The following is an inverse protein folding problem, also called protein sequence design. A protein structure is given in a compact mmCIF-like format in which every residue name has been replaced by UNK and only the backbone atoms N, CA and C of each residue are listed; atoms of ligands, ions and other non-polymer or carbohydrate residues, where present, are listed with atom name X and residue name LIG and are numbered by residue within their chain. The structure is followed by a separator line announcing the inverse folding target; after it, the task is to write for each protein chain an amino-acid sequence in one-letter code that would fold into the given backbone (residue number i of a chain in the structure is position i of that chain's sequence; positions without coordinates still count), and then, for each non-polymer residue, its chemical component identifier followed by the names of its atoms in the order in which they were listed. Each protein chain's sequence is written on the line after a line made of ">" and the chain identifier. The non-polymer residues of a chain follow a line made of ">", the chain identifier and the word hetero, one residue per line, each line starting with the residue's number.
data_IF_419275867254
#
_entry.id   IF_419275867254
#
_cell.length_a   1.000
_cell.length_b   1.000
_cell.length_c   1.000
_cell.angle_alpha   90.00
_cell.angle_beta   90.00
_cell.angle_gamma   90.00
#
_symmetry.space_group_name_H-M   'P 1'
#
loop_
_entity.id
_entity.type
_entity.pdbx_description
1 polymer ?
#
# COMPACT_ATOMS: atom_id res chain seq x y z
N UNK A 1 23.05 8.30 10.26
CA UNK A 1 21.92 7.41 10.63
C UNK A 1 23.06 6.14 9.74
N UNK A 2 23.04 4.62 9.97
CA UNK A 2 23.28 3.87 9.11
C UNK A 2 22.54 2.44 9.12
N UNK A 3 22.29 2.10 8.15
CA UNK A 3 21.54 0.42 8.22
C UNK A 3 22.07 -0.14 8.04
N UNK A 4 21.90 -1.27 8.78
CA UNK A 4 22.69 -2.60 9.20
C UNK A 4 21.70 -3.71 8.83
N UNK A 5 21.60 -4.31 7.46
CA UNK A 5 21.25 -5.51 6.99
C UNK A 5 21.63 -6.54 8.66
N UNK A 6 19.97 -6.94 8.87
CA UNK A 6 19.62 -8.32 9.37
C UNK A 6 19.06 -9.52 9.19
N UNK A 7 18.47 -9.58 8.02
CA UNK A 7 18.04 -10.51 7.13
C UNK A 7 17.46 -10.47 6.21
N UNK A 8 17.64 -11.49 5.13
CA UNK A 8 17.57 -11.79 3.25
C UNK A 8 16.93 -12.95 2.68
N UNK A 9 15.44 -12.34 2.60
CA UNK A 9 14.42 -13.61 2.33
C UNK A 9 14.53 -13.69 1.01
N UNK A 10 14.36 -14.98 0.74
CA UNK A 10 14.04 -15.27 -0.80
C UNK A 10 13.07 -16.21 -0.50
N UNK A 11 12.45 -16.13 -1.47
CA UNK A 11 10.99 -17.09 -0.99
C UNK A 11 11.17 -17.91 -2.69
N UNK A 12 10.44 -19.39 -2.75
CA UNK A 12 10.55 -20.06 -4.03
C UNK A 12 9.75 -19.29 -4.76
N UNK A 13 8.99 -18.98 -4.40
CA UNK A 13 7.51 -18.47 -4.94
C UNK A 13 7.43 -16.63 -5.39
N UNK A 14 6.31 -16.31 -6.57
CA UNK A 14 6.67 -14.74 -6.38
C UNK A 14 5.86 -14.55 -5.05
N UNK A 15 6.09 -13.36 -4.66
CA UNK A 15 5.12 -12.84 -3.46
C UNK A 15 4.39 -11.42 -4.16
N UNK A 16 3.46 -11.38 -3.88
CA UNK A 16 2.29 -10.31 -4.32
C UNK A 16 2.18 -8.92 -3.36
N UNK A 17 2.34 -9.26 -2.06
CA UNK A 17 2.22 -8.60 -0.93
C UNK A 17 3.12 -9.34 0.46
N UNK A 18 2.94 -8.27 1.14
CA UNK A 18 3.21 -8.16 2.57
C UNK A 18 2.96 -7.75 3.85
N UNK A 19 2.55 -7.74 4.65
CA UNK A 19 2.47 -6.57 5.84
C UNK A 19 3.46 -7.35 7.38
N UNK A 20 3.52 -6.52 8.20
CA UNK A 20 4.67 -6.99 9.22
C UNK A 20 2.93 -6.88 10.52
N UNK A 21 2.82 -7.56 11.64
CA UNK A 21 1.78 -7.55 12.58
C UNK A 21 2.85 -6.98 13.78
N UNK A 22 2.21 -5.60 13.98
CA UNK A 22 2.71 -4.76 14.90
C UNK A 22 3.33 -5.34 16.04
N UNK A 23 2.39 -6.48 16.73
CA UNK A 23 2.52 -6.67 18.38
C UNK A 23 3.77 -8.09 18.06
N UNK A 24 3.54 -9.06 17.39
CA UNK A 24 4.82 -10.38 17.57
C UNK A 24 5.56 -9.77 16.42
N UNK A 25 5.47 -9.21 15.88
CA UNK A 25 6.37 -8.54 14.54
C UNK A 25 6.86 -9.76 13.44
N UNK A 26 5.30 -9.98 13.26
CA UNK A 26 5.03 -11.47 12.58
C UNK A 26 5.21 -10.68 10.95
N UNK A 27 5.96 -10.91 9.93
CA UNK A 27 5.67 -10.79 8.48
C UNK A 27 4.44 -11.84 7.49
N UNK A 28 3.44 -11.35 7.40
CA UNK A 28 2.58 -11.98 6.36
C UNK A 28 2.66 -11.95 5.31
N UNK A 29 2.73 -12.94 4.22
CA UNK A 29 3.05 -12.63 2.58
C UNK A 29 2.36 -13.19 1.82
N UNK A 30 1.58 -12.79 0.91
CA UNK A 30 0.97 -13.47 0.06
C UNK A 30 2.11 -13.56 -1.49
N UNK A 31 0.84 -14.81 -1.80
CA UNK A 31 1.38 -15.39 -3.10
C UNK A 31 0.60 -16.12 -3.75
N UNK A 32 0.90 -17.69 -3.93
CA UNK A 32 0.53 -18.98 -4.49
C UNK A 32 0.02 -19.52 -3.11
N UNK A 33 0.32 -18.76 -1.87
CA UNK A 33 -0.21 -19.54 -0.24
C UNK A 33 -0.17 -18.12 0.27
N UNK A 34 -0.78 -18.32 1.45
CA UNK A 34 -0.52 -17.47 2.15
C UNK A 34 0.66 -17.74 3.61
N UNK A 35 1.66 -16.95 4.13
CA UNK A 35 2.66 -17.62 4.36
C UNK A 35 3.06 -16.86 5.63
N UNK A 36 2.99 -16.88 6.87
CA UNK A 36 3.29 -16.80 7.98
C UNK A 36 4.89 -17.32 8.79
N UNK A 37 5.47 -15.56 9.04
CA UNK A 37 7.02 -15.84 9.64
C UNK A 37 6.82 -15.31 10.81
N UNK A 38 7.79 -15.38 11.74
CA UNK A 38 7.93 -14.72 12.95
C UNK A 38 9.30 -14.27 12.78
N UNK A 39 9.19 -12.72 13.49
CA UNK A 39 10.57 -11.79 13.66
C UNK A 39 11.75 -12.38 13.20
N UNK A 40 11.62 -13.36 14.67
CA UNK A 40 13.03 -13.30 15.06
C UNK A 40 14.00 -14.77 14.09
N UNK A 41 13.17 -15.30 13.49
CA UNK A 41 13.61 -16.35 12.92
C UNK A 41 13.12 -17.22 11.50
N UNK A 42 12.36 -16.12 10.84
CA UNK A 42 11.67 -16.28 9.70
C UNK A 42 11.14 -17.83 9.74
N UNK A 43 10.98 -18.38 10.16
CA UNK A 43 10.56 -20.20 10.25
C UNK A 43 9.32 -19.91 9.87
N UNK A 44 8.69 -20.32 8.72
CA UNK A 44 7.45 -20.63 7.91
C UNK A 44 6.67 -21.09 8.96
N UNK A 45 6.08 -20.58 9.64
CA UNK A 45 4.63 -21.67 10.84
C UNK A 45 3.73 -21.81 10.71
N UNK A 46 3.25 -21.76 9.32
CA UNK A 46 2.09 -22.18 8.56
C UNK A 46 1.59 -21.65 7.14
N UNK A 47 1.17 -22.36 6.58
CA UNK A 47 0.88 -21.88 5.49
C UNK A 47 -0.93 -21.97 5.07
N UNK A 48 -1.54 -21.23 5.32
CA UNK A 48 -3.11 -20.83 5.00
C UNK A 48 -3.44 -21.76 3.79
N UNK A 49 -4.71 -22.11 3.65
CA UNK A 49 -5.05 -22.83 2.06
C UNK A 49 -5.95 -22.19 0.98
N UNK A 50 -5.68 -20.71 1.64
CA UNK A 50 -5.91 -19.39 0.38
C UNK A 50 -5.10 -19.86 -0.38
N UNK A 51 -5.37 -20.05 -1.88
CA UNK A 51 -4.32 -19.07 -3.09
C UNK A 51 -4.94 -18.21 -3.61
N UNK A 52 -3.86 -17.76 -4.31
CA UNK A 52 -3.74 -16.44 -5.20
C UNK A 52 -4.49 -15.00 -4.60
N UNK A 53 -3.97 -15.17 -3.14
CA UNK A 53 -3.99 -14.05 -2.61
C UNK A 53 -3.49 -13.04 -2.82
N UNK A 54 -3.98 -11.32 -3.39
CA UNK A 54 -3.61 -10.20 -3.85
C UNK A 54 -3.50 -9.23 -3.02
N UNK A 55 -3.63 -8.94 -1.61
CA UNK A 55 -3.56 -7.78 -0.95
C UNK A 55 -3.69 -8.26 0.18
N UNK A 56 -2.87 -7.58 1.19
CA UNK A 56 -2.86 -7.96 2.59
C UNK A 56 -3.04 -6.58 3.34
N UNK A 57 -3.97 -6.11 4.00
CA UNK A 57 -4.08 -4.94 5.00
C UNK A 57 -4.36 -5.37 6.06
N UNK A 58 -3.24 -5.14 7.01
CA UNK A 58 -3.34 -4.62 8.66
C UNK A 58 -4.44 -3.54 9.09
N UNK A 59 -5.30 -4.13 10.00
CA UNK A 59 -6.36 -3.53 10.91
C UNK A 59 -6.01 -3.18 11.96
N UNK A 60 -5.49 -1.81 12.13
CA UNK A 60 -5.03 -1.50 13.56
C UNK A 60 -6.57 -1.40 14.09
N UNK A 61 -7.21 -2.15 15.30
CA UNK A 61 -8.66 -1.96 15.98
C UNK A 61 -8.36 -0.77 16.85
N UNK A 62 -8.99 0.37 16.94
CA UNK A 62 -8.58 1.50 18.16
C UNK A 62 -9.66 1.11 19.03
N UNK A 63 -8.69 1.35 20.28
CA UNK A 63 -8.89 1.27 21.84
C UNK A 63 -9.21 -0.40 22.24
N UNK A 64 -8.96 -1.50 21.68
CA UNK A 64 -8.74 -2.42 22.58
C UNK A 64 -7.66 -2.45 23.33
N UNK A 65 -6.84 -2.71 24.80
CA UNK A 65 -6.18 -3.44 25.25
C UNK A 65 -5.26 -4.90 24.91
N UNK A 66 -6.46 -5.31 24.21
CA UNK A 66 -5.42 -6.62 23.04
C UNK A 66 -5.54 -6.14 21.98
N UNK A 67 -4.15 -6.46 20.87
CA UNK A 67 -4.15 -5.88 20.11
C UNK A 67 -4.47 -7.53 19.04
N UNK A 68 -5.75 -7.52 18.17
CA UNK A 68 -5.87 -8.47 17.74
C UNK A 68 -5.13 -8.51 16.05
N UNK A 69 -5.01 -9.93 15.89
CA UNK A 69 -4.18 -9.80 15.38
C UNK A 69 -5.16 -10.35 13.94
N UNK A 70 -5.61 -10.14 13.99
CA UNK A 70 -7.13 -9.98 12.42
C UNK A 70 -6.45 -9.48 11.37
N UNK A 71 -6.50 -9.66 10.51
CA UNK A 71 -6.08 -9.26 8.90
C UNK A 71 -7.26 -9.81 7.86
N UNK A 72 -6.64 -8.98 6.71
CA UNK A 72 -8.04 -9.28 5.72
C UNK A 72 -7.19 -9.86 4.77
N UNK A 73 -7.57 -10.76 3.80
CA UNK A 73 -7.05 -10.92 2.55
C UNK A 73 -7.97 -11.04 1.13
N UNK A 74 -7.66 -10.63 0.46
CA UNK A 74 -8.52 -10.38 -0.76
C UNK A 74 -8.09 -11.45 -2.15
N UNK A 75 -8.59 -12.09 -2.61
CA UNK A 75 -8.55 -12.81 -3.82
C UNK A 75 -8.76 -12.58 -4.89
N UNK A 76 -8.55 -12.62 -6.21
CA UNK A 76 -8.64 -12.31 -7.71
C UNK A 76 -9.82 -12.47 -8.20
N UNK A 77 -10.74 -13.55 -7.99
CA UNK A 77 -12.42 -13.61 -8.25
C UNK A 77 -12.91 -12.29 -6.69
N UNK A 78 -12.23 -12.17 -6.42
CA UNK A 78 -13.52 -10.31 -5.78
C UNK A 78 -14.12 -11.47 -3.89
N UNK A 79 -13.48 -12.30 -3.43
CA UNK A 79 -13.52 -12.50 -2.58
C UNK A 79 -12.75 -11.81 -1.10
N UNK A 80 -13.40 -11.76 -0.19
CA UNK A 80 -12.65 -10.75 1.45
C UNK A 80 -12.83 -12.28 2.49
N UNK A 81 -11.38 -12.69 2.89
CA UNK A 81 -11.52 -13.20 3.83
C UNK A 81 -10.89 -12.59 5.04
N UNK A 82 -11.69 -12.61 6.45
CA UNK A 82 -10.96 -12.27 8.11
C UNK A 82 -10.21 -13.08 8.06
N UNK A 83 -8.77 -13.27 8.80
CA UNK A 83 -7.79 -14.14 9.18
C UNK A 83 -7.32 -13.76 10.72
N UNK A 84 -7.21 -14.70 11.14
CA UNK A 84 -7.05 -14.67 12.19
C UNK A 84 -5.02 -15.07 12.41
N UNK A 85 -4.53 -13.95 13.05
CA UNK A 85 -2.52 -14.40 12.96
C UNK A 85 -2.55 -15.14 13.88
N UNK A 86 -2.87 -15.06 14.67
CA UNK A 86 -2.59 -16.01 16.06
C UNK A 86 -3.21 -17.53 16.28
N UNK A 87 -4.06 -17.98 15.71
CA UNK A 87 -4.70 -18.72 15.39
C UNK A 87 -4.25 -19.47 13.73
N UNK A 88 -3.80 -18.70 13.26
CA UNK A 88 -3.01 -18.94 11.85
C UNK A 88 -4.38 -19.62 10.96
N UNK A 89 -5.47 -18.83 10.74
CA UNK A 89 -6.85 -19.82 10.03
C UNK A 89 -7.48 -18.69 9.60
N UNK A 90 -8.13 -18.86 8.51
CA UNK A 90 -9.12 -17.43 7.86
C UNK A 90 -9.95 -17.94 9.14
N UNK A 91 -10.92 -17.04 9.24
CA UNK A 91 -12.15 -16.78 10.33
C UNK A 91 -13.25 -17.15 9.87
N UNK A 92 -13.39 -16.28 8.42
CA UNK A 92 -14.58 -16.07 7.43
C UNK A 92 -14.47 -15.21 6.62
N UNK A 93 -15.41 -15.54 5.48
CA UNK A 93 -15.81 -14.92 3.95
C UNK A 93 -16.83 -13.42 4.33
N UNK A 94 -16.27 -12.55 4.63
CA UNK A 94 -16.77 -11.26 5.19
C UNK A 94 -17.29 -10.44 3.35
N UNK A 95 -16.91 -10.43 2.85
CA UNK A 95 -17.31 -10.34 0.95
C UNK A 95 -17.14 -11.10 0.02
N UNK A 96 -17.96 -11.27 -1.04
CA UNK A 96 -17.77 -11.82 -1.99
C UNK A 96 -18.87 -10.99 -3.46
N UNK A 97 -18.03 -10.81 -4.15
CA UNK A 97 -18.65 -9.79 -5.04
C UNK A 97 -19.22 -10.65 -6.64
N UNK A 98 -19.01 -12.29 -6.15
CA UNK A 98 -19.38 -13.09 -7.43
C UNK A 98 -18.62 -12.81 -9.06
N UNK A 99 -17.69 -11.57 -8.86
CA UNK A 99 -16.81 -11.08 -10.22
C UNK A 99 -15.51 -10.87 -9.76
N UNK A 100 -15.31 -10.74 -10.88
CA UNK A 100 -13.56 -10.26 -11.13
C UNK A 100 -13.54 -8.98 -10.77
N UNK A 101 -12.96 -8.39 -9.23
CA UNK A 101 -12.64 -7.07 -9.23
C UNK A 101 -11.80 -7.29 -9.36
N UNK A 102 -10.90 -6.11 -10.08
CA UNK A 102 -10.47 -5.70 -10.91
C UNK A 102 -8.91 -5.02 -9.59
N UNK A 103 -9.35 -4.14 -8.99
CA UNK A 103 -8.76 -3.43 -7.98
C UNK A 103 -9.62 -3.25 -6.79
N UNK A 104 -8.73 -3.51 -5.48
CA UNK A 104 -9.25 -3.82 -4.23
C UNK A 104 -8.72 -2.94 -2.95
N UNK A 105 -9.06 -2.03 -2.16
CA UNK A 105 -8.20 -2.04 -1.34
C UNK A 105 -8.84 -1.62 -0.10
N UNK A 106 -7.94 -1.20 1.23
CA UNK A 106 -8.99 -0.95 2.40
C UNK A 106 -8.43 0.58 3.12
N UNK A 107 -9.48 0.85 3.92
CA UNK A 107 -9.20 1.79 4.27
C UNK A 107 -9.31 2.03 5.93
N UNK A 108 -8.53 2.00 6.94
CA UNK A 108 -7.77 2.15 8.38
C UNK A 108 -9.21 1.69 9.30
N UNK A 109 -10.49 2.41 8.66
CA UNK A 109 -12.16 2.25 9.64
C UNK A 109 -12.48 0.58 8.87
N UNK A 110 -11.73 0.00 8.15
CA UNK A 110 -11.99 -1.42 8.28
C UNK A 110 -12.93 -1.36 6.56
N UNK A 111 -13.25 -0.58 6.31
CA UNK A 111 -14.08 -0.68 5.14
C UNK A 111 -13.17 -1.12 3.86
N UNK A 112 -14.17 -1.90 2.63
CA UNK A 112 -13.40 -2.14 1.78
C UNK A 112 -13.72 -1.24 0.86
N UNK A 113 -13.05 -1.03 -0.15
CA UNK A 113 -12.76 0.22 -1.23
C UNK A 113 -12.35 -0.84 -2.70
N UNK A 114 -13.49 -1.00 -3.65
CA UNK A 114 -13.51 -1.36 -4.85
C UNK A 114 -13.82 -0.66 -6.13
N UNK A 115 -13.42 -0.98 -7.32
CA UNK A 115 -14.35 -0.35 -8.66
C UNK A 115 -14.90 -1.85 -8.59
N UNK A 116 -15.88 -0.93 -9.76
CA UNK A 116 -16.80 -2.18 -10.55
C UNK A 116 -17.67 -0.91 -11.56
N UNK A 117 -17.27 -1.47 -12.08
CA UNK A 117 -18.75 -1.18 -13.90
C UNK A 117 -18.36 0.55 -13.47
N UNK A 118 -17.12 1.47 -13.17
CA UNK A 118 -17.22 2.92 -13.62
C UNK A 118 -17.78 3.10 -12.13
N UNK A 119 -17.90 2.50 -10.85
CA UNK A 119 -18.59 2.97 -10.15
C UNK A 119 -17.37 2.65 -8.85
N UNK A 120 -16.69 3.36 -7.75
CA UNK A 120 -16.61 3.18 -6.91
C UNK A 120 -17.50 2.86 -5.62
N UNK A 121 -17.04 1.99 -4.80
CA UNK A 121 -18.03 1.21 -3.47
C UNK A 121 -16.78 1.18 -2.39
N UNK A 122 -17.65 1.38 -1.68
CA UNK A 122 -17.26 1.21 -0.01
C UNK A 122 -18.24 0.64 0.81
N UNK A 123 -17.36 -1.11 1.21
CA UNK A 123 -17.99 -1.55 2.06
C UNK A 123 -17.93 -1.77 3.19
N UNK A 124 -18.67 -1.63 4.62
CA UNK A 124 -18.05 -1.42 5.92
C UNK A 124 -18.32 -3.01 6.20
N UNK A 125 -17.33 -3.57 6.89
CA UNK A 125 -17.42 -5.23 6.90
C UNK A 125 -18.00 -5.24 8.44
N UNK A 126 -18.36 -4.49 9.21
CA UNK A 126 -18.59 -4.78 10.52
C UNK A 126 -20.17 -4.14 10.53
N UNK A 127 -20.62 -3.12 9.82
CA UNK A 127 -21.69 -2.83 9.77
C UNK A 127 -23.08 -3.37 8.46
N UNK A 128 -21.95 -3.76 7.34
CA UNK A 128 -22.47 -4.44 5.61
C UNK A 128 -23.12 -3.08 5.11
N UNK A 129 -22.91 -1.90 5.66
CA UNK A 129 -23.34 -0.40 4.63
C UNK A 129 -22.51 -0.84 3.68
N UNK A 130 -22.74 -0.50 2.47
CA UNK A 130 -22.48 -0.56 1.11
C UNK A 130 -22.90 0.81 0.49
N UNK A 131 -22.02 1.80 0.20
CA UNK A 131 -22.07 3.17 -0.63
C UNK A 131 -21.26 2.95 -1.46
N UNK A 132 -21.47 3.48 -2.92
CA UNK A 132 -21.19 4.03 -4.30
C UNK A 132 -21.29 5.18 -4.43
N UNK A 133 -20.61 5.73 -5.27
CA UNK A 133 -20.17 6.50 -6.23
C UNK A 133 -19.73 6.17 -7.87
N UNK A 134 -20.23 7.60 -8.61
CA UNK A 134 -19.74 6.86 -9.87
C UNK A 134 -18.64 8.44 -10.37
N UNK A 135 -17.67 6.95 -10.50
CA UNK A 135 -16.37 8.17 -11.24
C UNK A 135 -17.08 8.76 -12.87
N UNK A 136 -15.81 9.66 -13.24
CA UNK A 136 -15.80 10.04 -14.58
C UNK A 136 -15.75 8.84 -15.70
N UNK A 137 -16.19 8.74 -16.28
CA UNK A 137 -16.19 8.31 -17.28
C UNK A 137 -15.24 7.95 -18.44
N UNK A 138 -14.30 6.62 -17.82
CA UNK A 138 -13.44 6.56 -18.62
C UNK A 138 -13.84 5.72 -19.67
N UNK A 139 -13.62 5.96 -21.10
CA UNK A 139 -14.27 4.69 -21.84
C UNK A 139 -13.52 3.34 -21.94
N UNK A 140 -14.46 1.89 -21.71
CA UNK A 140 -13.96 0.57 -21.44
C UNK A 140 -12.91 0.26 -21.27
N UNK A 141 -12.43 0.29 -20.02
CA UNK A 141 -10.94 -0.41 -19.72
C UNK A 141 -10.15 0.66 -18.98
N UNK A 142 -10.45 1.98 -18.31
CA UNK A 142 -9.76 2.50 -17.29
C UNK A 142 -8.79 2.05 -16.56
N UNK A 143 -7.77 1.81 -16.90
CA UNK A 143 -6.60 1.35 -15.85
C UNK A 143 -6.61 2.14 -14.85
N UNK A 144 -7.51 1.87 -13.73
CA UNK A 144 -7.62 2.56 -12.49
C UNK A 144 -6.81 1.78 -11.27
N UNK A 145 -5.98 2.80 -10.91
CA UNK A 145 -5.38 2.22 -9.49
C UNK A 145 -6.01 2.91 -8.29
N UNK A 146 -6.44 1.95 -6.86
CA UNK A 146 -6.53 2.44 -5.84
C UNK A 146 -5.07 2.57 -4.98
N UNK A 147 -5.38 3.76 -4.57
CA UNK A 147 -4.63 4.07 -2.92
C UNK A 147 -5.31 3.70 -2.24
N UNK A 148 -4.61 3.87 -1.02
CA UNK A 148 -5.44 4.08 0.53
C UNK A 148 -4.61 5.02 1.47
N UNK A 149 -4.93 6.09 2.29
CA UNK A 149 -3.98 6.41 3.15
C UNK A 149 -5.10 7.19 4.12
N UNK A 150 -4.76 6.57 5.12
CA UNK A 150 -5.88 6.96 6.72
C UNK A 150 -7.50 6.28 6.18
N UNK A 151 -8.48 7.26 6.35
CA UNK A 151 -9.47 7.07 5.69
C UNK A 151 -9.89 7.76 4.61
N UNK A 152 -9.18 7.88 3.18
CA UNK A 152 -8.94 8.73 2.48
C UNK A 152 -8.68 7.40 1.43
N UNK A 153 -9.47 7.94 -0.19
CA UNK A 153 -9.37 6.75 -1.20
C UNK A 153 -8.72 7.77 -2.42
N UNK A 154 -7.52 7.28 -2.91
CA UNK A 154 -6.78 8.25 -4.08
C UNK A 154 -7.43 7.07 -5.30
N UNK A 155 -8.17 7.54 -6.30
CA UNK A 155 -8.61 6.81 -7.12
C UNK A 155 -7.35 7.74 -8.32
N UNK A 156 -6.55 6.89 -9.01
CA UNK A 156 -5.76 7.43 -10.58
C UNK A 156 -6.54 6.38 -11.43
N UNK A 157 -6.88 7.36 -12.75
CA UNK A 157 -6.96 6.68 -13.97
C UNK A 157 -6.07 7.71 -14.73
N UNK A 158 -6.05 7.41 -15.99
CA UNK A 158 -5.46 7.89 -17.13
C UNK A 158 -6.44 8.33 -17.96
N UNK A 159 -6.73 9.49 -18.93
CA UNK A 159 -7.68 9.32 -20.14
C UNK A 159 -7.34 8.81 -21.42
N UNK A 160 -7.96 8.10 -21.60
CA UNK A 160 -7.56 7.67 -23.30
C UNK A 160 -7.04 8.60 -23.91
N UNK A 161 -6.13 8.51 -25.01
CA UNK A 161 -5.49 9.24 -26.19
C UNK A 161 -4.83 10.61 -25.62
N UNK A 162 -4.88 10.81 -23.95
CA UNK A 162 -4.50 12.32 -23.89
C UNK A 162 -3.14 11.27 -22.46
N UNK A 163 -2.13 12.09 -22.35
CA UNK A 163 -1.17 11.63 -21.60
C UNK A 163 -1.51 12.00 -20.13
N UNK A 164 -2.71 12.73 -20.03
CA UNK A 164 -3.19 13.33 -18.40
C UNK A 164 -4.16 12.01 -17.75
N UNK A 165 -3.40 12.34 -17.04
CA UNK A 165 -3.59 11.80 -15.00
C UNK A 165 -4.50 11.97 -14.68
N UNK A 166 -5.58 11.88 -14.18
CA UNK A 166 -6.62 12.18 -13.05
C UNK A 166 -6.52 11.34 -12.50
N UNK A 167 -6.16 12.55 -11.09
CA UNK A 167 -6.42 11.92 -9.51
C UNK A 167 -7.46 12.45 -8.70
N UNK A 168 -8.36 11.64 -8.15
CA UNK A 168 -9.31 11.79 -7.12
C UNK A 168 -9.43 11.28 -6.05
N UNK A 169 -9.39 12.11 -5.31
CA UNK A 169 -9.52 11.74 -3.99
C UNK A 169 -10.78 12.13 -3.04
N UNK A 170 -10.83 10.63 -2.15
CA UNK A 170 -12.70 10.48 -1.70
C UNK A 170 -11.92 10.50 -0.04
N UNK A 171 -13.32 10.87 0.66
CA UNK A 171 -12.85 10.36 1.82
C UNK A 171 -13.78 9.13 2.60
N UNK A 172 -13.80 8.79 3.31
CA UNK A 172 -14.52 7.24 3.64
C UNK A 172 -16.06 6.96 3.42
N UNK A 173 -16.69 8.53 2.74
CA UNK A 173 -18.25 8.39 2.67
C UNK A 173 -18.09 8.93 1.27
N UNK A 174 -16.96 8.33 0.58
CA UNK A 174 -16.98 8.33 -0.94
C UNK A 174 -17.47 9.78 -1.08
N UNK A 175 -17.54 11.06 -0.73
CA UNK A 175 -17.25 12.58 -1.12
C UNK A 175 -15.89 13.00 -1.88
N UNK A 176 -16.02 13.49 -2.72
CA UNK A 176 -14.73 13.61 -3.30
C UNK A 176 -14.64 15.01 -2.77
N UNK A 177 -12.92 15.45 -2.29
CA UNK A 177 -12.24 16.09 -1.43
C UNK A 177 -11.53 17.01 -2.58
N UNK A 178 -10.90 16.14 -3.76
CA UNK A 178 -9.65 16.42 -4.69
C UNK A 178 -9.79 16.24 -5.94
N UNK A 179 -9.79 16.81 -6.76
CA UNK A 179 -9.59 16.84 -8.18
C UNK A 179 -8.49 17.28 -8.80
N UNK A 180 -7.45 16.77 -9.32
CA UNK A 180 -6.59 17.43 -10.28
C UNK A 180 -5.76 16.66 -11.25
N UNK A 181 -5.64 16.76 -12.30
CA UNK A 181 -5.21 16.70 -14.03
C UNK A 181 -3.82 16.91 -13.76
N UNK A 182 -3.03 16.09 -14.39
CA UNK A 182 -1.61 16.40 -14.42
C UNK A 182 -0.85 15.27 -15.59
N UNK A 183 0.14 15.63 -16.05
CA UNK A 183 0.68 14.99 -17.32
C UNK A 183 2.22 13.82 -16.51
N UNK A 184 1.99 14.47 -15.49
CA UNK A 184 3.34 13.51 -14.85
C UNK A 184 2.80 12.61 -14.34
N UNK A 185 3.58 11.31 -14.37
CA UNK A 185 2.98 9.95 -14.07
C UNK A 185 3.02 9.43 -12.85
N UNK A 186 2.36 9.82 -12.32
CA UNK A 186 2.11 9.61 -10.73
C UNK A 186 1.90 8.01 -10.33
N UNK A 187 3.31 7.56 -9.49
CA UNK A 187 3.62 5.97 -9.79
C UNK A 187 2.86 5.41 -8.26
N UNK A 188 3.42 6.42 -7.49
CA UNK A 188 3.02 5.97 -6.13
C UNK A 188 2.53 7.28 -5.38
N UNK A 189 1.47 7.21 -4.53
CA UNK A 189 0.13 7.88 -4.49
C UNK A 189 -0.07 7.65 -2.83
N UNK A 190 0.15 8.86 -1.76
CA UNK A 190 0.06 8.62 -0.09
C UNK A 190 -0.47 10.12 0.23
N UNK A 191 -1.25 10.27 1.33
CA UNK A 191 -1.56 11.62 2.08
C UNK A 191 -1.12 11.55 3.52
N UNK A 192 -0.49 12.57 3.54
CA UNK A 192 0.50 12.73 5.05
C UNK A 192 -0.79 14.17 5.49
N UNK A 193 -1.48 14.33 6.36
CA UNK A 193 -2.57 15.40 6.75
C UNK A 193 -3.61 15.70 5.78
N UNK A 194 -2.92 17.07 5.16
CA UNK A 194 -3.45 17.77 4.28
C UNK A 194 -3.16 17.87 2.93
N UNK A 195 -1.75 17.21 3.11
CA UNK A 195 -0.91 16.76 1.60
C UNK A 195 -1.44 15.65 1.59
N UNK A 196 -1.50 15.62 -0.04
CA UNK A 196 -1.01 14.32 -1.71
C UNK A 196 0.09 14.63 -2.18
N UNK A 197 0.77 13.38 -1.64
CA UNK A 197 2.45 13.56 -1.95
C UNK A 197 2.37 12.42 -3.34
N UNK A 198 2.76 12.64 -4.02
CA UNK A 198 2.83 11.61 -5.67
C UNK A 198 4.69 11.71 -5.81
N UNK A 199 4.97 10.40 -6.18
CA UNK A 199 6.31 10.01 -6.50
C UNK A 199 6.10 9.92 -8.00
N UNK A 200 6.58 9.93 -8.89
CA UNK A 200 6.81 10.44 -10.74
C UNK A 200 7.86 9.48 -10.94
N UNK A 201 7.62 9.24 -12.23
CA UNK A 201 8.38 8.32 -12.88
C UNK A 201 9.56 9.02 -13.45
N UNK A 202 9.88 10.27 -12.98
CA UNK A 202 10.78 10.93 -13.13
C UNK A 202 11.67 11.45 -12.06
N UNK A 203 11.54 10.70 -10.85
CA UNK A 203 11.97 10.50 -9.36
C UNK A 203 11.79 11.61 -9.15
N UNK A 204 10.51 12.61 -9.12
CA UNK A 204 10.08 14.08 -8.04
C UNK A 204 9.60 13.27 -7.75
N UNK A 205 9.37 14.29 -5.93
CA UNK A 205 8.01 14.24 -5.46
C UNK A 205 7.30 15.47 -5.37
N UNK A 206 6.15 14.96 -5.87
CA UNK A 206 5.27 16.03 -6.08
C UNK A 206 4.11 16.79 -5.13
N UNK A 207 4.19 17.21 -4.02
CA UNK A 207 3.24 17.80 -3.27
C UNK A 207 2.16 18.46 -3.30
N UNK A 208 1.04 18.43 -3.21
CA UNK A 208 -0.28 18.79 -3.62
C UNK A 208 -0.96 19.55 -2.31
N UNK A 209 -1.41 20.82 -2.15
CA UNK A 209 -1.84 20.99 -0.98
C UNK A 209 -4.13 20.84 -1.60
N UNK A 210 -4.80 19.80 -0.76
CA UNK A 210 -5.86 18.96 -0.93
C UNK A 210 -7.04 19.79 -0.85
N UNK A 211 -6.71 21.20 0.15
CA UNK A 211 -8.20 22.07 0.42
C UNK A 211 -7.77 22.93 -0.89
N UNK A 212 -6.63 23.46 -1.08
CA UNK A 212 -6.39 24.62 -2.50
C UNK A 212 -6.46 24.08 -3.78
N UNK A 213 -6.21 22.77 -4.02
CA UNK A 213 -6.29 21.71 -5.27
C UNK A 213 -4.80 22.57 -6.23
N UNK A 214 -3.83 22.92 -5.36
CA UNK A 214 -2.93 23.75 -5.92
C UNK A 214 -1.69 22.46 -6.07
N UNK A 215 -0.39 22.52 -6.88
CA UNK A 215 0.67 21.85 -6.32
C UNK A 215 1.79 23.15 -5.81
N UNK A 216 1.94 22.72 -4.19
CA UNK A 216 2.66 23.43 -3.07
C UNK A 216 4.29 23.26 -3.59
N UNK A 217 4.86 21.92 -3.98
CA UNK A 217 5.62 21.88 -4.45
C UNK A 217 6.28 20.69 -4.73
N UNK A 218 7.61 20.38 -6.10
CA UNK A 218 8.29 19.51 -6.46
C UNK A 218 9.48 19.17 -6.27
N UNK A 219 9.78 17.96 -5.44
CA UNK A 219 11.21 18.17 -5.01
C UNK A 219 11.89 16.52 -5.88
N UNK A 220 13.32 16.90 -6.45
CA UNK A 220 13.93 15.97 -7.10
C UNK A 220 14.75 15.10 -6.10
N UNK A 221 14.40 13.78 -6.34
CA UNK A 221 14.79 13.01 -5.06
C UNK A 221 15.94 11.88 -5.39
N UNK A 222 15.68 11.40 -6.95
CA UNK A 222 16.47 10.93 -7.75
C UNK A 222 16.39 11.08 -9.32
N UNK A 223 17.10 10.29 -10.15
CA UNK A 223 16.94 10.12 -11.84
C UNK A 223 16.03 9.15 -12.08
N UNK A 224 15.66 8.26 -11.40
CA UNK A 224 14.85 7.13 -10.76
C UNK A 224 13.52 7.15 -10.62
N UNK A 225 12.92 6.58 -11.41
CA UNK A 225 11.16 6.34 -10.58
C UNK A 225 11.01 5.76 -9.70
N UNK A 226 10.00 6.90 -8.72
CA UNK A 226 9.88 6.10 -7.41
C UNK A 226 8.81 5.20 -6.95
N UNK A 227 8.93 4.47 -6.78
CA UNK A 227 7.73 2.82 -6.81
C UNK A 227 7.17 3.28 -5.45
N UNK A 228 7.33 3.66 -4.28
CA UNK A 228 6.85 3.97 -3.13
C UNK A 228 7.57 4.51 -2.08
N UNK A 229 6.40 4.84 -1.22
CA UNK A 229 6.87 6.03 -0.23
C UNK A 229 6.19 5.77 1.06
N UNK A 230 6.82 5.65 2.26
CA UNK A 230 6.75 5.49 3.46
C UNK A 230 6.99 6.37 4.30
N UNK A 231 5.65 6.78 5.34
CA UNK A 231 5.99 7.76 6.09
C UNK A 231 6.42 7.31 7.75
N UNK A 232 7.00 7.61 8.52
CA UNK A 232 7.46 6.76 9.88
C UNK A 232 8.19 8.17 10.11
N UNK A 233 7.74 8.63 11.36
CA UNK A 233 8.12 9.62 12.62
C UNK A 233 8.77 10.94 11.95
N UNK A 234 8.37 11.36 11.08
CA UNK A 234 9.15 12.69 10.42
C UNK A 234 9.63 12.49 9.17
N UNK A 235 10.43 11.28 9.26
CA UNK A 235 11.33 10.85 8.03
C UNK A 235 10.34 10.04 6.73
N UNK A 236 11.10 10.23 5.52
CA UNK A 236 10.16 9.67 4.00
C UNK A 236 11.42 8.20 4.10
N UNK A 237 10.81 7.43 3.63
CA UNK A 237 11.74 6.53 3.14
C UNK A 237 11.07 6.25 2.12
N UNK A 238 11.59 5.77 0.82
CA UNK A 238 11.35 5.99 -0.57
C UNK A 238 12.12 4.96 -1.49
N UNK A 239 11.38 4.35 -1.97
CA UNK A 239 11.59 3.48 -2.90
C UNK A 239 12.20 3.12 -4.39
N UNK A 240 12.65 3.16 -4.63
CA UNK A 240 13.38 3.57 -6.40
C UNK A 240 13.23 1.88 -7.07
N UNK A 241 12.82 2.17 -8.87
CA UNK A 241 12.79 0.90 -9.70
C UNK A 241 14.20 0.30 -9.62
N UNK A 242 14.80 0.98 -9.47
CA UNK A 242 16.41 0.44 -9.53
C UNK A 242 16.73 -0.76 -8.04
N UNK A 243 15.96 -0.65 -6.78
CA UNK A 243 15.93 -1.05 -5.66
C UNK A 243 17.19 -0.35 -4.79
N UNK A 244 17.25 1.03 -4.99
CA UNK A 244 17.53 2.15 -3.97
C UNK A 244 16.64 2.35 -3.35
N UNK A 245 16.92 2.65 -1.97
CA UNK A 245 16.32 3.21 -0.51
C UNK A 245 16.72 4.48 -0.55
N UNK A 246 16.06 5.52 -0.37
CA UNK A 246 16.13 7.03 -0.12
C UNK A 246 15.75 7.11 1.39
N UNK A 247 16.40 7.79 2.73
CA UNK A 247 15.71 7.95 3.65
C UNK A 247 15.89 9.56 3.09
N UNK A 248 14.96 10.33 3.70
CA UNK A 248 15.04 11.70 3.93
C UNK A 248 14.10 12.28 4.99
N UNK A 249 14.74 13.56 5.62
CA UNK A 249 13.79 14.28 6.67
C UNK A 249 12.86 14.53 6.39
N UNK A 250 11.93 15.42 7.10
CA UNK A 250 10.16 15.97 6.50
C UNK A 250 10.56 16.77 6.03
N UNK A 251 11.84 17.92 5.90
CA UNK A 251 12.22 18.71 4.41
C UNK A 251 12.67 18.07 3.36
N UNK A 252 12.86 16.52 3.11
CA UNK A 252 13.36 15.93 1.85
C UNK A 252 14.72 16.52 2.20
N UNK A 253 15.66 16.43 2.84
CA UNK A 253 16.94 16.38 2.69
C UNK A 253 17.40 14.71 3.05
N UNK A 254 17.86 14.90 1.74
CA UNK A 254 18.58 13.29 1.99
C UNK A 254 19.53 12.59 2.96
N UNK A 255 18.99 11.92 4.18
CA UNK A 255 19.70 11.36 5.26
C UNK A 255 20.74 10.11 4.86
N UNK A 256 20.34 9.72 4.02
CA UNK A 256 20.92 8.20 3.27
C UNK A 256 19.89 7.64 2.23
N UNK A 257 21.11 7.25 1.53
CA UNK A 257 20.67 6.57 0.09
C UNK A 257 21.49 5.25 -0.08
N UNK A 258 20.98 3.80 -0.37
CA UNK A 258 21.61 2.74 -0.24
C UNK A 258 21.39 1.78 -0.70
N UNK A 259 22.04 1.27 -1.94
CA UNK A 259 21.06 -0.36 -2.99
C UNK A 259 20.57 -1.14 -1.92
N UNK A 260 19.58 -1.67 -1.58
CA UNK A 260 19.34 -2.64 -0.57
C UNK A 260 18.49 -3.78 -1.53
N UNK A 261 18.16 -3.50 -2.50
CA UNK A 261 17.62 -4.55 -3.43
C UNK A 261 18.44 -4.88 -4.87
N UNK A 262 18.24 -5.73 -5.90
CA UNK A 262 18.81 -5.61 -7.42
C UNK A 262 17.86 -5.65 -8.14
N UNK A 263 16.52 -5.87 -7.82
CA UNK A 263 15.18 -5.44 -8.26
C UNK A 263 14.87 -4.31 -7.67
N UNK A 264 13.38 -3.44 -8.64
CA UNK A 264 12.76 -2.27 -7.97
C UNK A 264 12.14 -2.59 -6.51
N UNK A 265 11.81 -1.58 -5.72
CA UNK A 265 11.27 -1.88 -4.48
C UNK A 265 9.59 -1.88 -4.77
N UNK A 266 8.97 -2.53 -4.06
CA UNK A 266 7.60 -2.51 -4.56
C UNK A 266 7.09 -1.82 -3.14
N UNK A 267 7.51 -2.52 -2.06
CA UNK A 267 6.50 -1.94 -0.99
C UNK A 267 7.78 -1.69 0.43
N UNK A 268 7.73 -1.46 1.43
CA UNK A 268 8.64 -0.79 2.37
C UNK A 268 7.18 -0.71 3.55
N UNK A 269 8.05 -1.59 4.68
CA UNK A 269 7.18 -0.95 6.12
C UNK A 269 7.92 -0.93 7.07
N UNK A 270 7.79 0.32 7.73
CA UNK A 270 8.53 0.05 8.94
C UNK A 270 8.08 0.68 10.10
N UNK A 271 8.76 -0.20 11.60
CA UNK A 271 8.33 -0.38 12.63
C UNK A 271 9.42 0.03 13.66
N UNK A 272 9.23 0.69 13.90
CA UNK A 272 9.97 1.13 15.15
C UNK A 272 11.12 1.59 14.29
N UNK A 273 12.55 0.73 15.36
CA UNK A 273 13.99 0.78 14.18
C UNK A 273 13.88 -0.04 13.14
N UNK A 274 13.36 -1.06 12.86
CA UNK A 274 13.54 -1.77 11.72
C UNK A 274 12.68 -1.40 10.28
N UNK A 275 13.25 -1.77 9.48
CA UNK A 275 12.59 -1.30 7.97
C UNK A 275 12.66 -2.83 7.04
N UNK A 276 11.66 -2.86 6.54
CA UNK A 276 11.21 -4.35 5.61
C UNK A 276 10.93 -3.77 4.51
N UNK A 277 11.27 -4.49 3.50
CA UNK A 277 11.55 -3.58 2.02
C UNK A 277 11.39 -4.91 1.18
N UNK A 278 10.51 -5.02 0.35
CA UNK A 278 10.15 -5.91 -0.42
C UNK A 278 10.48 -6.02 -2.15
N UNK A 279 11.17 -6.28 -2.87
CA UNK A 279 11.48 -6.59 -4.05
C UNK A 279 10.39 -6.85 -5.12
N UNK A 280 10.51 -6.30 -6.64
CA UNK A 280 9.40 -6.74 -7.47
C UNK A 280 9.17 -8.57 -8.05
N UNK A 281 10.02 -9.35 -7.09
CA UNK A 281 10.19 -10.45 -7.23
C UNK A 281 9.73 -11.61 -6.17
N UNK A 282 10.45 -12.23 -5.56
CA UNK A 282 10.41 -13.13 -4.48
C UNK A 282 11.00 -12.92 -3.10
N UNK A 283 11.69 -11.73 -2.49
CA UNK A 283 12.70 -11.00 -1.91
C UNK A 283 12.30 -10.38 -1.07
N UNK A 284 12.72 -10.06 0.28
CA UNK A 284 11.98 -9.08 1.44
C UNK A 284 13.59 -8.96 1.66
N UNK A 285 14.17 -8.33 2.56
CA UNK A 285 15.10 -7.90 3.05
C UNK A 285 14.72 -7.04 4.71
N UNK A 286 15.71 -7.12 5.58
CA UNK A 286 15.26 -6.48 7.14
C UNK A 286 16.63 -5.72 7.16
N UNK A 287 16.04 -4.41 7.71
CA UNK A 287 17.26 -3.74 7.89
C UNK A 287 17.02 -3.10 9.65
N UNK A 288 17.88 -2.96 10.01
CA UNK A 288 17.81 -2.05 11.64
C UNK A 288 18.50 -0.46 11.48
N UNK A 289 17.87 0.38 11.44
CA UNK A 289 18.27 1.91 11.71
C UNK A 289 18.94 2.03 12.82
N UNK A 290 20.42 2.52 12.64
CA UNK A 290 20.84 3.16 13.78
C UNK A 290 21.76 4.47 13.90
N UNK A 291 20.73 5.17 14.34
CA UNK A 291 21.07 6.34 14.68
C UNK A 291 22.38 7.45 14.89
#
# INVERSE_FOLDING_TARGET
>A
MELILEEDIVYRTKINDFGVEPVNKRIITTGEKLIYFNKNKFEKESGGKVKNCEIIKYIKEKNQLFVSSMFFVSTPNGKVYKCDGNKKKIVELVFDTNDSIKVMNFITSGRIVYIEKNCLFSYDVDTEELISTKLTRTKKNGNYKIFTSGENVIIKFREDYKHINTINIFENKLKKIFEVKTENNHTYSKIVGLQYFAGTEDGEIEIWNILDQELYNSIKISDRKITYIEEFEGKYFIGLENGELVITDSKFHILKQEKVLKEGIVKICVIEDEIYVMGCGNRIVKYRMVL
#
